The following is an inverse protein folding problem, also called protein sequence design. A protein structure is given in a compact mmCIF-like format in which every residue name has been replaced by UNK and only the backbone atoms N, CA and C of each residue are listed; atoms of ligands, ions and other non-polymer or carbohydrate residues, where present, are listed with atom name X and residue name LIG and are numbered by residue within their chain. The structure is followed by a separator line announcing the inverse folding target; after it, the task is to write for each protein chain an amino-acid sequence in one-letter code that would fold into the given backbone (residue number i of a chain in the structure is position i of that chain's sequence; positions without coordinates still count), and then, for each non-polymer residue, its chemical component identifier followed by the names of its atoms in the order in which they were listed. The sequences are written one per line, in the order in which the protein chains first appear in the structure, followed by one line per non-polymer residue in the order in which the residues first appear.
data_IF_313140640508
#
_entry.id   IF_313140640508
#
_cell.length_a   1.000
_cell.length_b   1.000
_cell.length_c   1.000
_cell.angle_alpha   90.00
_cell.angle_beta   90.00
_cell.angle_gamma   90.00
#
_symmetry.space_group_name_H-M   'P 1'
#
loop_
_entity.id
_entity.type
_entity.pdbx_description
1 polymer ?
#
# COMPACT_ATOMS: atom_id res chain seq x y z
N UNK A 1 34.86 -43.73 -13.18
CA UNK A 1 34.91 -43.01 -14.83
C UNK A 1 33.13 -42.35 -14.31
N UNK A 2 33.39 -40.79 -14.37
CA UNK A 2 32.08 -39.85 -13.89
C UNK A 2 31.65 -40.15 -14.92
N UNK A 3 30.36 -39.77 -15.14
CA UNK A 3 29.91 -39.80 -16.79
C UNK A 3 29.83 -38.10 -17.03
N UNK A 4 30.35 -37.51 -18.14
CA UNK A 4 30.24 -36.30 -18.84
C UNK A 4 29.09 -35.62 -18.58
N UNK A 5 28.07 -35.13 -17.88
CA UNK A 5 27.46 -34.60 -17.99
C UNK A 5 27.75 -33.46 -18.85
N UNK A 6 27.89 -32.65 -20.08
CA UNK A 6 28.05 -31.66 -20.65
C UNK A 6 26.51 -31.31 -20.88
N UNK A 7 26.20 -30.73 -19.68
CA UNK A 7 24.50 -29.35 -19.81
C UNK A 7 24.98 -28.65 -20.72
N UNK A 8 24.64 -28.73 -21.76
CA UNK A 8 24.72 -27.20 -22.38
C UNK A 8 23.70 -26.26 -21.93
N UNK A 9 23.95 -24.85 -21.52
CA UNK A 9 22.92 -23.83 -20.81
C UNK A 9 22.75 -23.51 -22.28
N UNK A 10 21.71 -22.86 -22.52
CA UNK A 10 21.60 -22.42 -23.83
C UNK A 10 21.34 -20.82 -23.20
N UNK A 11 22.09 -20.18 -23.49
CA UNK A 11 21.98 -18.73 -23.28
C UNK A 11 20.61 -17.75 -23.89
N UNK A 12 20.29 -18.26 -24.87
CA UNK A 12 19.15 -17.56 -25.66
C UNK A 12 18.02 -17.71 -24.67
N UNK A 13 17.68 -19.00 -24.38
CA UNK A 13 16.58 -19.82 -23.78
C UNK A 13 16.25 -19.00 -21.83
N UNK A 14 17.65 -18.67 -21.25
CA UNK A 14 17.83 -18.32 -20.20
C UNK A 14 17.81 -16.75 -20.54
N UNK A 15 18.14 -16.17 -21.33
CA UNK A 15 18.03 -14.92 -21.31
C UNK A 15 16.34 -14.49 -21.34
N UNK A 16 15.75 -15.53 -22.08
CA UNK A 16 14.13 -14.86 -22.11
C UNK A 16 13.56 -15.03 -21.06
N UNK A 17 14.03 -16.53 -20.07
CA UNK A 17 13.15 -16.73 -18.88
C UNK A 17 13.55 -15.20 -17.50
N UNK A 18 14.51 -15.30 -18.06
CA UNK A 18 14.80 -13.51 -16.96
C UNK A 18 14.29 -12.52 -17.73
N UNK A 19 13.97 -12.35 -19.10
CA UNK A 19 13.31 -11.30 -19.24
C UNK A 19 11.82 -11.50 -19.19
N UNK A 20 10.73 -12.73 -18.91
CA UNK A 20 9.56 -12.80 -18.59
C UNK A 20 9.36 -12.69 -17.28
N UNK A 21 10.98 -13.26 -16.13
CA UNK A 21 10.26 -13.13 -14.84
C UNK A 21 10.53 -11.61 -14.73
N UNK A 22 11.33 -11.26 -15.28
CA UNK A 22 11.78 -9.43 -15.08
C UNK A 22 10.24 -8.66 -15.37
N UNK A 23 9.33 -8.96 -16.58
CA UNK A 23 8.37 -8.47 -16.88
C UNK A 23 6.84 -8.37 -16.05
N UNK A 24 7.12 -9.99 -15.62
CA UNK A 24 6.44 -10.18 -14.12
C UNK A 24 6.57 -9.38 -13.23
N UNK A 25 7.97 -9.37 -12.30
CA UNK A 25 7.89 -8.60 -11.35
C UNK A 25 7.44 -6.88 -11.22
N UNK A 26 8.27 -6.56 -12.71
CA UNK A 26 7.49 -5.08 -13.02
C UNK A 26 5.80 -4.93 -12.39
N UNK A 27 5.30 -5.76 -13.43
CA UNK A 27 3.99 -5.87 -13.94
C UNK A 27 3.07 -6.00 -12.24
N UNK A 28 3.39 -6.60 -11.72
CA UNK A 28 2.80 -6.79 -10.35
C UNK A 28 3.62 -5.87 -9.09
N UNK A 29 4.68 -5.62 -9.20
CA UNK A 29 5.22 -3.74 -8.60
C UNK A 29 4.09 -2.54 -9.18
N UNK A 30 4.09 -2.83 -10.05
CA UNK A 30 3.36 -1.77 -10.47
C UNK A 30 1.51 -2.00 -9.95
N UNK A 31 1.23 -2.51 -9.94
CA UNK A 31 -0.55 -3.40 -9.48
C UNK A 31 -0.06 -3.01 -8.20
N UNK A 32 0.83 -3.38 -7.34
CA UNK A 32 1.05 -2.98 -5.60
C UNK A 32 0.85 -1.36 -5.59
N UNK A 33 1.80 -0.52 -6.72
CA UNK A 33 1.63 0.52 -6.20
C UNK A 33 -0.02 1.35 -6.32
N UNK A 34 -0.29 1.08 -7.69
CA UNK A 34 -1.88 1.20 -8.07
C UNK A 34 -2.71 0.56 -6.92
N UNK A 35 -2.25 -0.15 -6.11
CA UNK A 35 -3.47 -0.85 -5.05
C UNK A 35 -2.94 0.09 -3.70
N UNK A 36 -2.22 0.75 -3.75
CA UNK A 36 -1.68 1.22 -2.37
C UNK A 36 -1.97 3.00 -2.56
N UNK A 37 -1.97 3.34 -3.60
CA UNK A 37 -2.26 4.71 -4.06
C UNK A 37 -4.16 4.59 -3.61
N UNK A 38 -4.31 3.76 -4.05
CA UNK A 38 -5.84 3.84 -3.83
C UNK A 38 -6.65 3.31 -2.49
N UNK A 39 -5.78 2.67 -2.09
CA UNK A 39 -6.07 2.05 -0.15
C UNK A 39 -5.68 3.53 0.25
N UNK A 40 -4.75 4.71 0.08
CA UNK A 40 -4.68 5.96 0.84
C UNK A 40 -6.15 6.39 0.54
N UNK A 41 -6.36 6.75 -0.54
CA UNK A 41 -7.36 7.39 -0.90
C UNK A 41 -8.43 6.70 0.02
N UNK A 42 -8.94 5.57 -0.05
CA UNK A 42 -9.94 4.54 0.77
C UNK A 42 -9.87 5.60 2.52
N UNK A 43 -9.40 4.95 2.69
CA UNK A 43 -8.70 5.29 4.29
C UNK A 43 -8.88 6.86 4.31
N UNK A 44 -8.34 8.04 3.87
CA UNK A 44 -8.84 9.51 3.69
C UNK A 44 -9.93 9.24 3.70
N UNK A 45 -11.04 8.72 2.67
CA UNK A 45 -12.46 8.99 2.12
C UNK A 45 -12.96 7.87 3.67
N UNK A 46 -12.60 7.29 4.12
CA UNK A 46 -13.63 6.52 4.95
C UNK A 46 -13.21 8.11 6.79
N UNK A 47 -12.00 8.01 7.04
CA UNK A 47 -11.78 8.97 7.81
C UNK A 47 -13.00 10.53 7.90
N UNK A 48 -12.75 10.84 6.43
CA UNK A 48 -14.09 12.06 5.71
C UNK A 48 -15.09 11.49 6.33
N UNK A 49 -15.49 10.69 5.73
CA UNK A 49 -17.09 9.68 6.27
C UNK A 49 -17.53 9.80 7.56
N UNK A 50 -16.16 9.19 8.77
CA UNK A 50 -16.83 9.30 9.31
C UNK A 50 -16.65 10.20 10.52
N UNK A 51 -16.03 11.51 9.93
CA UNK A 51 -16.52 12.96 10.56
C UNK A 51 -17.96 13.72 10.25
N UNK A 52 -18.34 13.08 8.95
CA UNK A 52 -18.92 13.37 8.53
C UNK A 52 -20.63 13.06 9.38
N UNK A 53 -20.12 11.53 9.44
CA UNK A 53 -21.33 10.69 9.88
C UNK A 53 -21.36 11.59 11.74
N UNK A 54 -20.29 11.77 12.50
CA UNK A 54 -20.74 12.45 13.54
C UNK A 54 -20.93 13.48 13.84
N UNK A 55 -20.61 14.40 12.55
CA UNK A 55 -21.65 15.91 12.06
C UNK A 55 -22.94 15.77 12.25
N UNK A 56 -23.26 14.72 11.71
CA UNK A 56 -24.84 14.80 10.87
C UNK A 56 -25.02 14.46 12.56
N UNK A 57 -24.65 12.82 12.97
CA UNK A 57 -25.97 13.01 14.16
C UNK A 57 -25.59 13.59 15.20
N UNK A 58 -25.06 14.59 15.37
CA UNK A 58 -25.57 15.44 16.85
C UNK A 58 -26.05 16.13 16.49
N UNK A 59 -25.92 16.56 14.71
CA UNK A 59 -26.99 17.75 14.60
C UNK A 59 -28.37 17.28 14.58
N UNK A 60 -28.90 16.00 14.23
CA UNK A 60 -29.95 15.04 14.67
C UNK A 60 -30.45 14.78 16.08
N UNK A 61 -28.89 14.86 17.04
CA UNK A 61 -29.84 14.53 18.33
C UNK A 61 -30.07 16.07 18.51
N UNK A 62 -29.45 17.73 18.25
CA UNK A 62 -29.82 18.79 18.46
C UNK A 62 -31.23 18.95 18.57
N UNK A 63 -31.36 18.92 17.19
CA UNK A 63 -32.83 19.29 16.46
C UNK A 63 -33.97 18.08 17.30
N UNK A 64 -33.58 17.03 18.00
CA UNK A 64 -34.73 16.36 17.95
C UNK A 64 -35.11 16.38 19.55
N UNK A 65 -33.80 16.99 20.22
CA UNK A 65 -33.33 17.30 21.75
C UNK A 65 -34.21 18.46 21.69
N UNK A 66 -34.26 19.79 20.51
CA UNK A 66 -34.83 20.76 20.43
C UNK A 66 -36.55 20.64 21.01
N UNK A 67 -36.99 20.21 19.75
CA UNK A 67 -38.31 19.05 19.72
C UNK A 67 -39.04 18.97 20.72
N UNK A 68 -38.20 17.78 21.53
CA UNK A 68 -38.70 17.53 22.34
C UNK A 68 -38.97 18.34 23.83
N UNK A 69 -37.88 19.54 23.74
CA UNK A 69 -38.03 20.43 24.39
C UNK A 69 -39.55 21.44 24.49
N UNK A 70 -39.76 21.47 23.38
CA UNK A 70 -40.85 22.85 22.43
C UNK A 70 -41.64 21.74 22.75
N UNK A 71 -42.18 20.45 22.77
CA UNK A 71 -42.96 20.02 23.07
C UNK A 71 -43.81 19.79 24.09
N UNK A 72 -43.47 20.37 25.03
CA UNK A 72 -43.56 20.53 26.67
C UNK A 72 -44.13 21.90 26.65
N UNK A 73 -43.86 22.62 25.67
CA UNK A 73 -44.47 24.19 25.91
C UNK A 73 -45.44 24.62 25.32
N UNK A 74 -46.67 24.96 25.89
CA UNK A 74 -47.89 25.48 25.27
C UNK A 74 -47.62 26.08 23.96
N UNK A 75 -48.51 25.84 22.98
CA UNK A 75 -49.12 26.75 21.80
C UNK A 75 -49.30 28.72 22.93
N UNK A 76 -48.46 29.28 21.67
CA UNK A 76 -48.52 30.67 22.56
C UNK A 76 -47.63 30.95 23.39
N UNK A 77 -46.37 30.13 24.00
CA UNK A 77 -45.26 30.19 25.06
C UNK A 77 -44.30 31.23 24.59
N UNK A 78 -43.76 31.94 25.19
CA UNK A 78 -42.58 32.81 25.19
C UNK A 78 -41.45 32.08 25.73
N UNK A 79 -40.44 32.32 24.84
CA UNK A 79 -39.47 31.41 24.81
C UNK A 79 -37.86 32.08 24.61
N UNK A 80 -37.17 32.42 25.75
CA UNK A 80 -35.82 33.18 25.51
C UNK A 80 -35.16 32.39 25.05
N UNK A 81 -34.48 32.86 24.21
CA UNK A 81 -33.20 31.84 23.46
C UNK A 81 -32.02 32.15 24.09
N UNK A 82 -31.59 31.25 24.74
CA UNK A 82 -29.90 31.54 25.63
C UNK A 82 -28.81 31.96 24.81
N UNK A 83 -28.96 31.49 23.65
CA UNK A 83 -27.74 31.62 22.13
C UNK A 83 -27.92 32.74 22.11
N UNK A 84 -28.98 33.61 21.83
CA UNK A 84 -29.26 34.83 21.07
C UNK A 84 -30.31 36.55 22.30
N UNK A 85 -30.56 35.39 23.01
CA UNK A 85 -31.06 36.95 24.37
C UNK A 85 -32.51 37.13 23.83
N UNK A 86 -33.25 36.67 22.51
CA UNK A 86 -34.26 37.43 22.16
C UNK A 86 -35.63 36.14 22.92
N UNK A 87 -36.33 36.68 22.58
CA UNK A 87 -37.50 36.05 23.04
C UNK A 87 -38.60 36.20 21.58
N UNK A 88 -38.35 34.18 21.57
CA UNK A 88 -39.72 33.39 20.52
C UNK A 88 -41.19 32.93 20.49
N UNK A 89 -41.62 33.49 20.20
CA UNK A 89 -43.11 32.45 20.60
C UNK A 89 -42.74 31.37 19.71
N UNK A 90 -43.39 30.01 20.42
CA UNK A 90 -43.35 29.10 20.61
C UNK A 90 -44.79 28.99 19.77
N UNK A 91 -44.51 28.70 18.00
CA UNK A 91 -45.99 28.58 17.52
C UNK A 91 -45.46 27.47 16.33
N UNK A 92 -47.22 26.79 16.32
CA UNK A 92 -47.21 25.28 16.25
C UNK A 92 -46.00 25.15 14.66
N UNK A 93 -46.64 26.66 13.99
CA UNK A 93 -45.65 25.93 12.36
C UNK A 93 -43.75 26.02 12.70
N UNK A 94 -43.57 26.68 14.18
CA UNK A 94 -42.02 26.20 14.12
C UNK A 94 -41.66 24.95 14.34
N UNK A 95 -42.70 24.69 15.41
CA UNK A 95 -42.59 23.01 15.50
C UNK A 95 -42.63 22.05 14.32
N UNK A 96 -43.33 22.57 13.58
CA UNK A 96 -43.45 21.48 12.33
C UNK A 96 -42.60 21.51 11.58
N UNK A 97 -41.73 23.15 11.61
CA UNK A 97 -40.35 22.90 10.46
C UNK A 97 -39.56 22.13 11.18
N UNK A 98 -39.35 22.66 12.37
CA UNK A 98 -38.56 21.74 13.33
C UNK A 98 -38.43 20.30 13.16
N UNK A 99 -39.65 19.49 13.16
CA UNK A 99 -39.50 18.44 13.02
C UNK A 99 -39.60 18.13 11.58
N UNK A 100 -39.66 18.69 10.57
CA UNK A 100 -39.03 18.54 9.28
C UNK A 100 -37.34 18.41 9.38
N UNK A 101 -36.99 19.58 9.90
CA UNK A 101 -35.23 19.69 9.63
C UNK A 101 -34.77 18.33 10.31
N UNK A 102 -35.86 17.93 11.74
CA UNK A 102 -34.80 16.43 12.57
C UNK A 102 -35.62 15.12 11.17
N UNK A 103 -36.71 15.36 10.51
CA UNK A 103 -36.63 13.81 9.69
C UNK A 103 -35.50 13.86 8.35
N UNK A 104 -35.16 15.50 7.88
CA UNK A 104 -34.65 15.87 6.94
C UNK A 104 -32.72 15.19 7.95
N UNK A 105 -32.13 15.71 8.89
CA UNK A 105 -30.96 14.81 9.74
C UNK A 105 -30.88 13.90 10.00
N UNK A 106 -32.01 12.50 10.09
CA UNK A 106 -32.51 12.23 10.31
C UNK A 106 -31.93 10.82 8.44
N UNK A 107 -32.43 11.38 7.94
CA UNK A 107 -32.04 10.91 6.53
C UNK A 107 -30.64 10.88 5.98
N UNK A 108 -30.12 11.86 6.11
CA UNK A 108 -28.54 12.55 5.88
C UNK A 108 -27.88 11.69 7.09
N UNK A 109 -28.37 11.17 7.79
CA UNK A 109 -27.39 10.20 8.83
C UNK A 109 -27.67 8.72 8.36
N UNK A 110 -28.54 8.18 7.46
CA UNK A 110 -28.91 6.89 6.85
C UNK A 110 -28.22 7.19 5.30
N UNK A 111 -28.35 7.95 4.89
CA UNK A 111 -26.99 8.41 3.85
C UNK A 111 -25.56 8.33 3.74
N UNK A 112 -25.26 8.92 5.22
CA UNK A 112 -23.62 9.23 5.20
C UNK A 112 -23.74 7.76 5.76
N UNK A 113 -24.20 7.22 6.40
CA UNK A 113 -23.70 5.20 7.21
C UNK A 113 -23.32 4.56 5.73
N UNK A 114 -24.69 4.86 4.91
CA UNK A 114 -24.43 3.45 3.88
C UNK A 114 -23.13 4.07 3.10
N UNK A 115 -23.00 4.97 2.81
CA UNK A 115 -21.67 5.38 1.80
C UNK A 115 -20.30 5.18 2.93
N UNK A 116 -20.55 5.30 4.03
CA UNK A 116 -18.80 4.90 5.10
C UNK A 116 -18.95 3.33 4.66
N UNK A 117 -20.25 2.54 4.89
CA UNK A 117 -20.11 1.17 4.54
C UNK A 117 -19.36 0.56 3.56
N UNK A 118 -20.06 1.54 1.99
CA UNK A 118 -19.07 1.27 0.53
C UNK A 118 -17.79 1.58 0.91
N UNK A 119 -17.52 3.08 1.45
CA UNK A 119 -16.15 2.86 1.18
C UNK A 119 -15.12 1.74 1.93
N UNK A 120 -15.63 1.78 3.60
CA UNK A 120 -15.46 0.47 4.11
C UNK A 120 -15.00 -1.05 3.39
N UNK A 121 -16.17 -1.22 2.57
CA UNK A 121 -16.31 -2.60 1.91
C UNK A 121 -15.13 -2.43 0.46
N UNK A 122 -14.92 -1.04 0.09
CA UNK A 122 -14.08 -0.51 -0.85
C UNK A 122 -12.81 -0.91 -0.07
N UNK A 123 -12.57 -0.57 0.73
CA UNK A 123 -11.01 -0.73 1.63
C UNK A 123 -10.67 -2.10 1.50
N UNK A 124 -11.45 -2.82 2.13
CA UNK A 124 -11.81 -4.39 2.77
C UNK A 124 -11.13 -4.80 1.21
N UNK A 125 -11.60 -4.63 0.17
CA UNK A 125 -11.66 -5.40 -1.05
C UNK A 125 -9.91 -5.36 -1.37
N UNK A 126 -9.58 -3.51 -1.07
CA UNK A 126 -8.17 -3.22 -1.81
C UNK A 126 -6.86 -3.74 -0.68
N UNK A 127 -7.21 -4.25 0.02
CA UNK A 127 -6.31 -4.61 1.43
C UNK A 127 -6.37 -6.22 0.65
N UNK A 128 -7.23 -7.04 0.58
CA UNK A 128 -6.93 -8.05 0.44
C UNK A 128 -6.99 -8.86 -0.76
N UNK A 129 -7.00 -7.63 -2.42
CA UNK A 129 -6.16 -7.42 -3.65
C UNK A 129 -4.56 -7.12 -3.26
N UNK A 130 -3.88 -6.27 -2.32
CA UNK A 130 -2.61 -6.02 -1.80
C UNK A 130 -2.17 -7.36 -0.98
N UNK A 131 -2.57 -7.74 -0.35
CA UNK A 131 -2.52 -9.03 0.11
C UNK A 131 -2.07 -10.38 -0.85
N UNK A 132 -3.16 -10.25 -2.03
CA UNK A 132 -2.84 -11.24 -2.96
C UNK A 132 -1.83 -10.27 -3.76
N UNK A 133 -1.35 -9.48 -4.02
CA UNK A 133 -0.16 -9.04 -5.02
C UNK A 133 0.95 -9.56 -4.40
N UNK A 134 1.28 -9.10 -3.10
CA UNK A 134 2.05 -9.33 -1.77
C UNK A 134 2.34 -10.62 -1.91
N UNK A 135 1.69 -11.16 -1.51
CA UNK A 135 2.20 -12.44 -1.79
C UNK A 135 2.84 -12.87 -3.13
N UNK A 136 2.03 -13.01 -4.00
CA UNK A 136 2.29 -13.35 -5.65
C UNK A 136 3.89 -12.73 -5.74
N UNK A 137 4.33 -11.19 -5.21
CA UNK A 137 5.49 -11.28 -5.19
C UNK A 137 6.87 -11.31 -4.12
N UNK A 138 6.15 -12.00 -3.27
CA UNK A 138 6.95 -12.77 -2.13
C UNK A 138 7.26 -14.10 -2.70
N UNK A 139 6.49 -14.92 -3.39
CA UNK A 139 6.42 -15.95 -4.28
C UNK A 139 7.88 -16.47 -5.63
N UNK A 140 7.69 -14.77 -5.94
CA UNK A 140 8.24 -14.75 -7.40
C UNK A 140 9.54 -14.15 -6.94
N UNK A 141 9.75 -13.42 -5.62
CA UNK A 141 11.04 -13.59 -5.54
C UNK A 141 11.79 -14.23 -4.39
N UNK A 142 11.54 -15.31 -3.67
CA UNK A 142 12.19 -16.77 -2.96
C UNK A 142 12.33 -18.23 -4.56
N UNK A 143 11.62 -17.82 -5.39
CA UNK A 143 12.17 -18.37 -6.23
C UNK A 143 13.10 -18.10 -7.34
N UNK A 144 13.16 -16.77 -7.47
CA UNK A 144 14.47 -15.56 -8.20
C UNK A 144 15.51 -16.29 -7.11
N UNK A 145 15.54 -15.64 -6.09
CA UNK A 145 16.13 -16.33 -4.72
C UNK A 145 17.48 -17.69 -4.92
N UNK A 146 16.42 -18.49 -4.91
CA UNK A 146 16.49 -20.15 -5.43
C UNK A 146 17.10 -20.16 -5.97
N UNK A 147 16.89 -19.89 -7.28
CA UNK A 147 17.79 -19.99 -8.58
C UNK A 147 18.79 -19.47 -8.61
N UNK A 148 19.40 -17.99 -7.87
CA UNK A 148 20.64 -17.55 -7.94
C UNK A 148 21.47 -18.29 -6.68
N UNK A 149 21.16 -18.64 -5.83
CA UNK A 149 21.76 -19.54 -5.26
C UNK A 149 22.58 -21.11 -5.91
N UNK A 150 21.07 -21.77 -6.41
CA UNK A 150 21.69 -22.56 -7.23
C UNK A 150 23.04 -21.99 -8.36
N UNK A 151 22.63 -21.31 -8.95
CA UNK A 151 23.83 -20.73 -9.99
C UNK A 151 24.98 -20.35 -9.00
N UNK A 152 25.00 -19.47 -8.25
CA UNK A 152 26.41 -19.10 -7.09
C UNK A 152 26.86 -20.95 -7.19
N UNK A 153 26.24 -21.79 -6.24
CA UNK A 153 26.86 -23.01 -5.85
C UNK A 153 27.51 -23.74 -7.58
N UNK A 154 26.51 -23.52 -8.56
CA UNK A 154 27.50 -24.34 -9.97
C UNK A 154 28.57 -23.71 -10.27
N UNK A 155 28.61 -22.57 -10.16
CA UNK A 155 30.17 -21.49 -10.88
C UNK A 155 30.52 -21.81 -9.75
N UNK A 156 30.56 -21.76 -8.03
CA UNK A 156 31.26 -22.24 -7.03
C UNK A 156 32.17 -23.80 -7.29
N UNK A 157 31.32 -24.85 -8.22
CA UNK A 157 32.14 -25.79 -8.61
C UNK A 157 32.45 -25.80 -10.02
N UNK A 158 32.26 -25.10 -10.50
CA UNK A 158 33.07 -24.66 -11.73
C UNK A 158 34.16 -24.16 -11.97
N UNK A 159 34.41 -23.24 -11.07
CA UNK A 159 35.63 -22.55 -10.03
C UNK A 159 36.55 -23.67 -10.18
N UNK A 160 36.34 -24.47 -8.88
CA UNK A 160 36.75 -25.83 -8.44
C UNK A 160 37.32 -26.65 -9.16
N UNK A 161 36.45 -26.99 -10.55
CA UNK A 161 36.95 -27.70 -11.51
C UNK A 161 37.59 -27.21 -12.33
N UNK A 162 38.18 -26.16 -12.43
CA UNK A 162 39.39 -25.27 -13.58
C UNK A 162 40.44 -26.54 -12.73
N UNK A 163 41.16 -27.02 -13.89
CA UNK A 163 42.95 -27.63 -13.32
C UNK A 163 43.85 -26.40 -13.02
N UNK A 164 44.49 -26.27 -11.96
CA UNK A 164 45.72 -25.33 -11.72
C UNK A 164 46.32 -25.70 -12.67
N UNK A 165 46.70 -25.17 -13.74
CA UNK A 165 47.91 -25.45 -14.67
C UNK A 165 49.20 -24.77 -14.19
N UNK A 166 49.62 -25.49 -13.34
CA UNK A 166 51.12 -25.62 -12.79
C UNK A 166 52.33 -24.97 -13.87
N UNK A 167 52.92 -23.57 -13.73
CA UNK A 167 54.51 -23.12 -14.02
C UNK A 167 55.23 -23.61 -15.58
N UNK A 168 55.93 -23.55 -16.28
CA UNK A 168 57.36 -23.53 -16.10
C UNK A 168 58.25 -22.70 -15.47
N UNK A 169 59.27 -23.45 -14.66
CA UNK A 169 60.36 -23.17 -14.01
C UNK A 169 61.67 -22.90 -14.60
N UNK A 170 62.44 -22.50 -15.27
CA UNK A 170 64.19 -22.32 -15.39
C UNK A 170 64.94 -22.47 -16.41
N UNK A 171 66.18 -22.69 -16.95
CA UNK A 171 67.15 -21.45 -16.71
C UNK A 171 67.83 -21.08 -17.81
N UNK A 172 69.36 -20.35 -17.54
CA UNK A 172 70.06 -20.08 -17.98
C UNK A 172 70.36 -19.04 -19.56
N UNK A 173 70.89 -18.12 -19.87
CA UNK A 173 72.75 -17.53 -19.28
C UNK A 173 72.72 -16.37 -19.87
N UNK A 174 73.00 -15.19 -19.09
CA UNK A 174 74.41 -15.07 -18.99
C UNK A 174 74.81 -13.62 -19.64
N UNK A 175 76.02 -12.83 -18.82
CA UNK A 175 76.87 -11.54 -19.22
C UNK A 175 76.22 -10.59 -18.42
N UNK A 176 76.79 -10.44 -17.38
CA UNK A 176 77.46 -8.85 -16.87
C UNK A 176 78.72 -8.69 -17.54
N UNK A 177 79.39 -7.38 -18.04
CA UNK A 177 80.06 -6.48 -16.71
C UNK A 177 80.02 -5.04 -16.98
N UNK A 178 79.77 -4.47 -15.98
CA UNK A 178 80.57 -2.88 -15.54
C UNK A 178 79.99 -1.93 -15.32
N UNK A 179 79.68 -1.12 -14.37
CA UNK A 179 80.64 -0.05 -14.07
C UNK A 179 80.42 1.72 -14.37
N UNK A 180 79.86 2.62 -14.09
CA UNK A 180 80.75 2.91 -12.80
C UNK A 180 80.15 4.83 -12.13
N UNK A 181 79.78 5.01 -11.24
CA UNK A 181 79.97 6.74 -10.64
C UNK A 181 78.79 7.37 -11.01
N UNK A 182 77.77 7.56 -9.74
CA UNK A 182 78.30 8.57 -8.92
C UNK A 182 77.44 10.17 -9.22
N UNK A 183 76.27 10.78 -9.19
CA UNK A 183 76.99 12.23 -7.90
C UNK A 183 75.97 12.91 -8.22
N UNK A 184 75.22 13.44 -7.08
CA UNK A 184 74.45 14.71 -6.80
C UNK A 184 73.35 14.92 -7.83
#
# INVERSE_FOLDING_TARGET
MLPESRATLDEHVFANELRELADRAAALSKEEDEIRSALVEAVEDRQIKVAELQMVMRAEEDLVGDLAYLSKIPDEGQLTCPTCGQVHDSSFRAKVELATDAEDAHQLVISVRSQLASVQNREQDLRAKLQAVSSSLNELRVLMARERKVRQLVTSLLRRAEPRSSKPTTALSGICPHRLTSSR
#
